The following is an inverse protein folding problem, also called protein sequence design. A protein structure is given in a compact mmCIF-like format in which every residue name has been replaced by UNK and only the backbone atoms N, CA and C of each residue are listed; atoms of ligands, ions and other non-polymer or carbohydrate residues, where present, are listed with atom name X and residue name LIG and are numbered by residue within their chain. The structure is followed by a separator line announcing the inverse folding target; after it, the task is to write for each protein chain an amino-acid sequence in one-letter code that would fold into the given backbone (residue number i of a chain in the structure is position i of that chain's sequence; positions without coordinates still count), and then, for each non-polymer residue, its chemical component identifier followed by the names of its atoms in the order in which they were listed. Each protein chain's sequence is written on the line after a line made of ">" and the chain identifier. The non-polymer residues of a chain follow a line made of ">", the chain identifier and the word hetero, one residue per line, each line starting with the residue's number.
data_IF_036168329671
#
_entry.id   IF_036168329671
#
_cell.length_a   1.000
_cell.length_b   1.000
_cell.length_c   1.000
_cell.angle_alpha   90.00
_cell.angle_beta   90.00
_cell.angle_gamma   90.00
#
_symmetry.space_group_name_H-M   'P 1'
#
loop_
_entity.id
_entity.type
_entity.pdbx_description
1 polymer ?
#
# COMPACT_ATOMS: atom_id res chain seq x y z
N UNK A 1 -31.27 -22.73 71.36
CA UNK A 1 -31.03 -21.62 71.25
C UNK A 1 -31.12 -21.70 69.69
N UNK A 2 -31.66 -20.90 69.30
CA UNK A 2 -31.70 -20.33 67.39
C UNK A 2 -30.94 -19.66 67.06
N UNK A 3 -29.89 -20.40 66.29
CA UNK A 3 -29.23 -19.05 65.53
C UNK A 3 -29.85 -18.69 64.38
N UNK A 4 -30.24 -16.78 64.69
CA UNK A 4 -30.72 -15.65 63.42
C UNK A 4 -29.32 -15.14 63.11
N UNK A 5 -29.02 -16.46 61.85
CA UNK A 5 -28.00 -15.53 60.89
C UNK A 5 -28.30 -15.61 59.80
N UNK A 6 -29.00 -14.89 59.04
CA UNK A 6 -29.88 -15.00 57.82
C UNK A 6 -30.39 -13.48 57.27
N UNK A 7 -30.40 -12.72 57.29
CA UNK A 7 -30.68 -11.37 56.52
C UNK A 7 -29.24 -10.75 56.17
N UNK A 8 -28.83 -10.20 56.81
CA UNK A 8 -27.65 -9.19 56.76
C UNK A 8 -26.60 -10.41 55.92
N UNK A 9 -26.29 -11.15 55.54
CA UNK A 9 -25.48 -11.83 55.18
C UNK A 9 -25.77 -12.01 53.56
N UNK A 10 -26.87 -12.43 52.67
CA UNK A 10 -27.51 -12.55 52.05
C UNK A 10 -27.89 -11.17 51.03
N UNK A 11 -27.46 -9.93 51.78
CA UNK A 11 -28.07 -8.33 51.51
C UNK A 11 -26.85 -7.97 51.21
N UNK A 12 -25.43 -7.96 51.90
CA UNK A 12 -23.77 -8.08 51.77
C UNK A 12 -23.95 -8.78 50.12
N UNK A 13 -23.98 -10.23 50.40
CA UNK A 13 -23.55 -11.16 49.59
C UNK A 13 -24.14 -10.62 47.87
N UNK A 14 -25.12 -10.19 47.83
CA UNK A 14 -26.20 -9.46 46.31
C UNK A 14 -25.50 -8.40 46.23
N UNK A 15 -24.99 -7.25 47.40
CA UNK A 15 -23.90 -6.30 47.42
C UNK A 15 -22.91 -6.61 46.51
N UNK A 16 -22.08 -7.76 46.85
CA UNK A 16 -20.68 -7.68 46.96
C UNK A 16 -20.68 -7.98 45.40
N UNK A 17 -21.95 -9.02 44.51
CA UNK A 17 -21.52 -9.69 43.67
C UNK A 17 -22.20 -8.46 42.48
N UNK A 18 -23.54 -7.82 43.25
CA UNK A 18 -23.43 -6.44 41.68
C UNK A 18 -21.90 -5.91 41.89
N UNK A 19 -21.46 -5.16 42.52
CA UNK A 19 -20.22 -3.98 42.50
C UNK A 19 -19.09 -5.03 42.06
N UNK A 20 -19.00 -6.51 41.84
CA UNK A 20 -18.43 -7.14 41.05
C UNK A 20 -18.88 -7.97 39.33
N UNK A 21 -20.26 -7.59 39.16
CA UNK A 21 -20.51 -7.68 38.46
C UNK A 21 -20.22 -6.24 37.56
N UNK A 22 -20.51 -5.63 37.50
CA UNK A 22 -20.60 -3.83 37.59
C UNK A 22 -18.78 -3.73 36.95
N UNK A 23 -18.06 -4.33 37.95
CA UNK A 23 -16.84 -3.93 37.74
C UNK A 23 -16.37 -5.05 36.50
N UNK A 24 -17.36 -6.19 36.07
CA UNK A 24 -16.61 -6.85 35.24
C UNK A 24 -16.93 -6.29 33.93
N UNK A 25 -17.97 -5.87 33.66
CA UNK A 25 -18.69 -4.51 32.52
C UNK A 25 -17.79 -3.34 32.59
N UNK A 26 -17.57 -3.10 33.37
CA UNK A 26 -16.49 -1.69 33.17
C UNK A 26 -15.17 -2.29 32.47
N UNK A 27 -14.55 -3.07 33.34
CA UNK A 27 -13.60 -3.55 32.33
C UNK A 27 -13.97 -4.25 30.83
N UNK A 28 -15.02 -5.02 30.95
CA UNK A 28 -15.01 -5.50 29.09
C UNK A 28 -15.23 -4.36 28.53
N UNK A 29 -16.34 -2.82 28.88
CA UNK A 29 -16.14 -2.43 28.09
C UNK A 29 -14.55 -1.25 27.53
N UNK A 30 -13.98 -1.41 28.78
CA UNK A 30 -12.85 -0.84 28.43
C UNK A 30 -11.87 -1.06 27.09
N UNK A 31 -11.73 -2.47 27.41
CA UNK A 31 -11.15 -3.81 26.51
C UNK A 31 -11.62 -3.74 25.46
N UNK A 32 -12.88 -3.69 25.08
CA UNK A 32 -13.47 -3.55 24.20
C UNK A 32 -13.37 -1.80 23.01
N UNK A 33 -13.47 -0.87 23.51
CA UNK A 33 -13.18 0.07 23.09
C UNK A 33 -11.33 0.52 22.33
N UNK A 34 -10.85 -0.10 23.74
CA UNK A 34 -9.50 -0.47 23.28
C UNK A 34 -8.80 -1.21 21.68
N UNK A 35 -9.69 -2.58 21.92
CA UNK A 35 -9.68 -3.47 20.58
C UNK A 35 -10.47 -2.46 19.69
N UNK A 36 -11.58 -1.95 19.62
CA UNK A 36 -12.09 -1.09 18.42
C UNK A 36 -11.38 -0.47 17.68
N UNK A 37 -10.43 0.34 19.02
CA UNK A 37 -9.58 1.66 18.68
C UNK A 37 -8.18 1.15 17.50
N UNK A 38 -7.86 -0.17 18.34
CA UNK A 38 -6.54 -0.99 17.88
C UNK A 38 -6.92 -1.81 16.21
N UNK A 39 -8.31 -2.11 16.09
CA UNK A 39 -8.68 -2.96 14.87
C UNK A 39 -8.88 -1.55 13.92
N UNK A 40 -9.64 0.11 14.58
CA UNK A 40 -9.66 1.04 13.70
C UNK A 40 -8.13 1.04 13.10
N UNK A 41 -7.08 1.70 13.94
CA UNK A 41 -6.14 1.93 13.69
C UNK A 41 -5.28 0.92 12.31
N UNK A 42 -5.48 -0.61 12.90
CA UNK A 42 -4.95 -1.83 11.76
C UNK A 42 -5.57 -1.60 10.35
N UNK A 43 -7.05 -1.50 10.02
CA UNK A 43 -7.87 -1.17 9.51
C UNK A 43 -6.98 0.02 8.69
N UNK A 44 -6.95 0.95 8.66
CA UNK A 44 -6.62 2.12 8.21
C UNK A 44 -4.56 1.80 7.88
N UNK A 45 -3.95 1.28 8.43
CA UNK A 45 -2.57 0.88 7.99
C UNK A 45 -2.91 0.09 6.89
N UNK A 46 -3.65 -0.81 6.79
CA UNK A 46 -3.67 -2.05 6.21
C UNK A 46 -4.07 -1.30 4.49
N UNK A 47 -5.26 -0.94 4.84
CA UNK A 47 -5.43 0.06 3.71
C UNK A 47 -4.54 1.18 2.90
N UNK A 48 -3.48 1.76 3.61
CA UNK A 48 -2.42 2.57 3.63
C UNK A 48 -0.78 2.35 2.71
N UNK A 49 -1.05 0.45 3.44
CA UNK A 49 -0.19 -0.15 3.12
C UNK A 49 -0.17 -0.50 2.05
N UNK A 50 -1.77 -1.15 1.39
CA UNK A 50 -2.05 -1.75 -0.15
C UNK A 50 -2.23 -0.76 -1.10
N UNK A 51 -2.45 0.44 -0.80
CA UNK A 51 -2.60 1.17 -2.09
C UNK A 51 -0.85 1.62 -1.84
N UNK A 52 -0.27 2.07 -0.92
CA UNK A 52 1.52 2.00 -1.41
C UNK A 52 2.17 0.88 -2.24
N UNK A 53 1.73 -0.48 -1.80
CA UNK A 53 2.24 -0.95 -2.51
C UNK A 53 1.80 -1.62 -3.97
N UNK A 54 0.38 -1.17 -4.30
CA UNK A 54 -0.07 -1.15 -5.65
C UNK A 54 0.44 -0.31 -6.43
N UNK A 55 0.91 0.80 -6.13
CA UNK A 55 1.37 2.21 -6.81
C UNK A 55 2.94 1.55 -7.19
N UNK A 56 3.77 1.68 -5.77
CA UNK A 56 4.89 0.90 -5.99
C UNK A 56 5.28 -0.11 -6.99
N UNK A 57 4.48 -1.31 -6.59
CA UNK A 57 4.30 -2.54 -8.06
C UNK A 57 4.32 -1.79 -9.65
N UNK A 58 2.91 -1.61 -9.56
CA UNK A 58 2.87 -0.68 -10.67
C UNK A 58 3.52 0.25 -11.51
N UNK A 59 4.54 0.81 -10.75
CA UNK A 59 5.94 1.90 -11.14
C UNK A 59 6.85 1.35 -11.48
N UNK A 60 7.00 0.00 -10.75
CA UNK A 60 8.52 -0.99 -10.63
C UNK A 60 8.06 -1.77 -12.02
N UNK A 61 6.66 -2.50 -12.09
CA UNK A 61 6.87 -3.22 -13.33
C UNK A 61 7.09 -2.31 -14.79
N UNK A 62 6.13 -1.22 -14.87
CA UNK A 62 6.10 -0.24 -16.05
C UNK A 62 7.56 0.02 -16.15
N UNK A 63 8.38 0.30 -15.55
CA UNK A 63 9.77 0.40 -15.75
C UNK A 63 10.75 -0.62 -16.12
N UNK A 64 10.67 -1.17 -15.29
CA UNK A 64 11.22 -3.03 -15.32
C UNK A 64 11.02 -3.77 -17.01
N UNK A 65 9.99 -3.33 -17.77
CA UNK A 65 9.56 -3.30 -19.00
C UNK A 65 10.34 -3.33 -19.61
N UNK A 66 11.02 -1.89 -20.11
CA UNK A 66 11.70 -1.54 -21.19
C UNK A 66 13.14 -1.46 -20.59
N UNK A 67 13.92 -1.86 -19.60
CA UNK A 67 14.98 -2.30 -18.65
C UNK A 67 15.46 -3.35 -19.69
N UNK A 68 14.52 -4.45 -18.97
CA UNK A 68 14.47 -6.14 -18.76
C UNK A 68 14.37 -6.01 -20.95
N UNK A 69 13.26 -5.65 -21.21
CA UNK A 69 13.35 -5.93 -22.74
C UNK A 69 14.83 -5.41 -23.62
N UNK A 70 15.50 -3.94 -23.08
CA UNK A 70 16.53 -3.98 -24.07
C UNK A 70 17.79 -4.21 -23.44
N UNK A 71 17.70 -4.94 -22.11
CA UNK A 71 18.83 -5.59 -21.96
C UNK A 71 18.57 -7.15 -22.53
N UNK A 72 17.45 -7.58 -22.72
CA UNK A 72 17.97 -8.97 -23.56
C UNK A 72 18.19 -8.79 -24.80
N UNK A 73 17.33 -7.82 -25.37
CA UNK A 73 17.46 -7.27 -27.11
C UNK A 73 19.32 -7.24 -27.27
N UNK A 74 19.99 -6.36 -26.41
CA UNK A 74 21.35 -6.93 -26.61
C UNK A 74 22.25 -8.04 -26.58
N UNK A 75 21.54 -8.68 -25.31
CA UNK A 75 22.18 -10.01 -25.22
C UNK A 75 21.79 -10.99 -26.93
N UNK A 76 20.52 -10.83 -27.15
CA UNK A 76 19.99 -11.62 -28.13
C UNK A 76 20.50 -11.17 -29.52
N UNK A 77 21.90 -10.11 -29.31
CA UNK A 77 22.49 -9.64 -30.86
C UNK A 77 21.45 -9.44 -32.07
N UNK A 78 20.22 -9.19 -31.92
CA UNK A 78 19.07 -8.98 -33.00
C UNK A 78 19.37 -8.06 -34.20
N UNK A 79 20.18 -8.35 -34.95
CA UNK A 79 20.07 -7.31 -36.02
C UNK A 79 18.89 -6.87 -36.50
N UNK A 80 18.10 -5.85 -35.64
CA UNK A 80 16.70 -5.32 -36.26
C UNK A 80 16.55 -3.31 -36.15
N UNK A 81 15.87 -2.97 -36.97
CA UNK A 81 15.17 -1.67 -36.51
C UNK A 81 14.68 -1.19 -35.25
N UNK A 82 15.25 -1.70 -34.19
CA UNK A 82 14.90 -1.43 -33.39
C UNK A 82 16.15 -0.51 -32.50
N UNK A 83 17.57 -0.68 -33.17
CA UNK A 83 18.91 -0.05 -32.89
C UNK A 83 18.30 1.40 -32.52
N UNK A 84 17.31 2.03 -33.33
CA UNK A 84 17.43 3.51 -32.67
C UNK A 84 16.57 3.84 -31.93
N UNK A 85 15.71 3.25 -31.38
CA UNK A 85 15.00 3.07 -30.51
C UNK A 85 15.86 2.85 -28.99
N UNK A 86 16.80 1.77 -29.07
CA UNK A 86 17.35 1.45 -28.05
C UNK A 86 18.53 2.66 -28.02
N UNK A 87 19.14 3.33 -28.61
CA UNK A 87 20.12 4.41 -28.50
C UNK A 87 18.98 5.69 -28.00
N UNK A 88 17.89 5.54 -28.30
CA UNK A 88 17.22 6.64 -28.12
C UNK A 88 16.68 6.34 -25.98
N UNK A 89 16.36 4.95 -25.98
CA UNK A 89 15.99 4.42 -24.75
C UNK A 89 17.50 4.67 -23.46
N UNK A 90 18.73 4.86 -24.21
CA UNK A 90 20.10 5.32 -23.54
C UNK A 90 20.31 6.36 -23.30
N UNK A 91 20.24 7.29 -24.18
CA UNK A 91 20.04 8.61 -24.10
C UNK A 91 19.03 9.10 -23.09
N UNK A 92 17.67 8.52 -22.58
CA UNK A 92 16.61 9.20 -21.70
C UNK A 92 17.49 9.03 -20.67
N UNK A 93 18.54 8.20 -19.99
CA UNK A 93 19.01 7.61 -18.68
C UNK A 93 18.05 7.36 -17.68
N UNK A 94 16.92 6.62 -18.12
CA UNK A 94 15.85 6.72 -17.16
C UNK A 94 16.34 6.13 -15.88
N UNK A 95 16.30 6.63 -14.04
CA UNK A 95 16.96 5.96 -12.88
C UNK A 95 16.19 4.26 -13.13
N UNK A 96 16.38 3.82 -12.44
CA UNK A 96 16.49 2.48 -11.89
C UNK A 96 14.81 2.71 -11.55
N UNK A 97 14.03 1.57 -11.77
CA UNK A 97 12.75 1.08 -11.10
C UNK A 97 12.43 1.16 -9.64
N UNK A 98 13.93 1.31 -8.97
CA UNK A 98 13.98 1.15 -7.20
C UNK A 98 14.48 2.37 -7.03
N UNK A 99 14.79 3.53 -7.61
CA UNK A 99 14.93 4.79 -7.47
C UNK A 99 14.27 5.85 -6.76
N UNK A 100 14.81 6.82 -5.66
CA UNK A 100 13.46 6.91 -4.84
C UNK A 100 12.77 8.12 -6.21
N UNK A 101 13.65 8.85 -6.75
CA UNK A 101 13.21 9.97 -7.99
C UNK A 101 11.48 9.22 -8.53
N UNK A 102 11.29 8.32 -8.52
CA UNK A 102 9.97 7.58 -8.62
C UNK A 102 9.08 7.67 -7.45
N UNK A 103 9.22 7.97 -6.49
CA UNK A 103 8.45 7.46 -5.27
C UNK A 103 8.00 9.00 -5.13
N UNK A 104 6.80 9.67 -5.52
CA UNK A 104 6.38 10.69 -5.07
C UNK A 104 5.46 11.11 -3.52
N UNK A 105 5.62 9.82 -2.98
CA UNK A 105 5.04 10.12 -1.28
C UNK A 105 6.17 10.83 -1.01
N UNK A 106 7.70 10.55 -1.58
CA UNK A 106 8.74 11.70 -0.50
C UNK A 106 8.72 12.72 -0.42
N UNK A 107 7.89 13.26 -2.01
CA UNK A 107 7.81 14.55 -2.30
C UNK A 107 6.51 15.22 -1.18
N UNK A 108 5.29 14.35 -1.21
CA UNK A 108 4.50 14.62 -0.37
C UNK A 108 3.73 14.29 0.38
N UNK A 109 4.64 13.46 1.53
CA UNK A 109 4.53 13.32 2.83
C UNK A 109 2.92 13.94 3.97
N UNK A 110 3.18 14.90 3.77
CA UNK A 110 2.03 15.77 4.21
C UNK A 110 0.82 15.83 4.12
N UNK A 111 0.33 15.13 2.46
CA UNK A 111 -0.71 15.06 1.73
C UNK A 111 -1.27 13.39 2.09
N UNK A 112 -2.86 13.64 2.24
CA UNK A 112 -3.85 12.81 1.70
C UNK A 112 -3.23 11.66 1.03
N UNK A 113 -3.25 10.02 1.12
CA UNK A 113 -2.87 9.11 0.40
C UNK A 113 -3.46 8.88 -1.09
N UNK A 114 -4.94 9.02 -1.10
CA UNK A 114 -5.52 9.40 -2.10
C UNK A 114 -4.64 10.46 -3.20
N UNK A 115 -4.21 11.67 -2.94
CA UNK A 115 -3.58 12.69 -3.76
C UNK A 115 -2.32 12.15 -3.68
N UNK A 116 -1.78 11.75 -3.11
CA UNK A 116 -0.11 11.23 -3.51
C UNK A 116 -0.27 9.88 -4.12
N UNK A 117 -1.18 9.52 -4.61
CA UNK A 117 -1.48 8.01 -5.42
C UNK A 117 -1.32 8.75 -6.35
N UNK A 118 -2.87 9.85 -6.82
CA UNK A 118 -3.41 10.67 -8.13
C UNK A 118 -1.98 10.95 -8.69
N UNK A 119 -0.89 11.56 -7.72
CA UNK A 119 0.31 12.07 -8.26
C UNK A 119 1.38 11.18 -9.06
N UNK A 120 1.56 10.18 -7.87
CA UNK A 120 2.25 9.23 -8.15
C UNK A 120 1.82 8.55 -9.64
N UNK A 121 0.60 8.33 -10.02
CA UNK A 121 -0.19 7.62 -11.47
C UNK A 121 0.21 8.70 -12.12
N UNK A 122 -0.38 9.83 -12.34
CA UNK A 122 0.10 10.83 -12.97
C UNK A 122 1.33 11.07 -13.28
N UNK A 123 2.56 10.91 -12.56
CA UNK A 123 3.58 10.07 -12.86
C UNK A 123 4.53 9.37 -13.57
N UNK A 124 3.42 8.59 -13.35
CA UNK A 124 4.35 7.23 -14.10
C UNK A 124 3.32 7.34 -15.39
N UNK A 125 2.22 7.51 -15.71
CA UNK A 125 1.81 8.11 -17.10
C UNK A 125 2.06 8.43 -17.98
N UNK A 126 3.14 10.04 -17.48
CA UNK A 126 3.63 10.98 -17.83
C UNK A 126 4.74 10.61 -18.30
N UNK A 127 5.86 9.71 -17.81
CA UNK A 127 7.03 9.24 -18.14
C UNK A 127 6.69 8.19 -19.16
N UNK A 128 5.44 7.18 -18.93
CA UNK A 128 5.14 6.37 -20.32
C UNK A 128 4.85 7.12 -21.34
N UNK A 129 4.39 8.28 -21.48
CA UNK A 129 3.70 9.28 -22.67
C UNK A 129 4.85 9.42 -23.26
N UNK A 130 6.23 10.06 -22.15
CA UNK A 130 7.60 10.17 -22.85
C UNK A 130 8.11 8.77 -23.50
N UNK A 131 8.05 7.87 -22.90
CA UNK A 131 8.63 6.48 -23.65
C UNK A 131 7.78 6.05 -24.82
N UNK A 132 6.39 6.29 -25.06
CA UNK A 132 5.65 5.90 -25.76
C UNK A 132 6.16 6.98 -27.25
N UNK A 133 6.67 7.82 -27.36
CA UNK A 133 7.07 8.52 -27.79
C UNK A 133 8.20 8.90 -28.58
N UNK A 134 9.26 8.70 -27.49
CA UNK A 134 10.93 7.91 -28.04
C UNK A 134 10.60 6.72 -28.54
N UNK A 135 10.07 5.78 -27.87
CA UNK A 135 9.83 4.34 -28.02
C UNK A 135 8.92 3.65 -28.58
N UNK A 136 8.34 4.11 -29.85
CA UNK A 136 6.95 4.30 -30.07
C UNK A 136 6.42 2.45 -30.85
N UNK A 137 8.00 1.79 -31.24
CA UNK A 137 7.69 0.52 -32.02
C UNK A 137 7.89 -0.53 -30.53
N UNK A 138 8.47 -0.47 -29.84
CA UNK A 138 8.64 -1.02 -28.60
C UNK A 138 7.46 -0.95 -27.69
N UNK A 139 6.88 0.38 -27.25
CA UNK A 139 5.70 0.79 -26.49
C UNK A 139 4.37 0.08 -27.09
N UNK A 140 4.64 0.07 -28.65
CA UNK A 140 3.39 -0.53 -28.73
C UNK A 140 3.51 -2.47 -29.27
N UNK A 141 4.47 -2.93 -29.18
CA UNK A 141 4.73 -4.26 -29.14
C UNK A 141 4.14 -4.55 -27.45
N UNK A 142 4.44 -3.89 -26.39
CA UNK A 142 4.05 -4.10 -25.35
C UNK A 142 2.30 -3.99 -25.24
N UNK A 143 1.56 -2.87 -25.70
CA UNK A 143 0.03 -2.89 -25.96
C UNK A 143 -0.12 -4.01 -26.72
N UNK A 144 0.29 -3.96 -27.42
CA UNK A 144 -0.31 -5.42 -28.26
C UNK A 144 -0.16 -7.29 -27.85
N UNK A 145 0.57 -7.35 -26.96
CA UNK A 145 0.33 -8.45 -26.12
C UNK A 145 -0.19 -8.46 -24.98
N UNK A 146 -1.28 -7.35 -24.30
CA UNK A 146 -1.93 -7.12 -23.08
C UNK A 146 -3.41 -7.87 -23.76
N UNK A 147 -3.50 -8.27 -25.01
CA UNK A 147 -5.30 -8.81 -25.28
C UNK A 147 -5.43 -10.27 -24.67
#
# INVERSE_FOLDING_TARGET
>A
MSQTHSSDDETDFKAVNRNNYQRIQEKVEKINYADGIADGREQIFQSSFDQGYADGLKTGMELTKFSAFYETFTKANIENNLAKEHLAYTEMKLAKATDKIHFKYLEHQSEPLSIVSEKQNAYVDNLLEHCADALHTTTNLFKSQAK
#
